data_IF_665818903616
#
_entry.id   IF_665818903616
#
_cell.length_a   1.000
_cell.length_b   1.000
_cell.length_c   1.000
_cell.angle_alpha   90.00
_cell.angle_beta   90.00
_cell.angle_gamma   90.00
#
_symmetry.space_group_name_H-M   'P 1'
#
loop_
_entity.id
_entity.type
_entity.pdbx_description
1 polymer ?
#
# COMPACT_ATOMS: atom_id res chain seq x y z
N UNK A 1 -11.96 1.86 -16.10
CA UNK A 1 -12.73 2.11 -14.35
C UNK A 1 -12.38 3.58 -13.84
N UNK A 2 -12.76 4.26 -13.36
CA UNK A 2 -12.55 5.49 -12.67
C UNK A 2 -12.68 5.02 -11.23
N UNK A 3 -11.28 5.69 -10.87
CA UNK A 3 -10.67 5.31 -10.07
C UNK A 3 -10.25 6.91 -8.68
N UNK A 4 -11.08 6.94 -7.83
CA UNK A 4 -10.55 7.86 -6.94
C UNK A 4 -9.72 8.44 -6.39
N UNK A 5 -9.12 9.80 -6.05
CA UNK A 5 -7.74 9.70 -5.79
C UNK A 5 -7.82 10.16 -4.01
N UNK A 6 -6.59 10.22 -4.05
CA UNK A 6 -6.60 11.23 -2.15
C UNK A 6 -5.52 11.96 -2.51
N UNK A 7 -5.74 13.33 -2.02
CA UNK A 7 -4.42 14.15 -2.59
C UNK A 7 -3.39 14.01 -0.93
N UNK A 8 -2.14 13.66 -1.03
CA UNK A 8 -1.12 13.37 0.06
C UNK A 8 -0.82 14.93 0.66
N UNK A 9 -1.17 14.71 1.83
CA UNK A 9 -0.39 15.75 3.08
C UNK A 9 1.24 16.52 2.14
N UNK A 10 1.00 17.66 2.70
CA UNK A 10 2.29 18.66 2.28
C UNK A 10 3.01 17.90 1.06
N UNK A 11 1.60 18.24 -0.25
CA UNK A 11 2.32 18.16 -1.68
C UNK A 11 0.99 18.46 -1.75
N UNK A 12 1.13 19.42 -3.02
CA UNK A 12 0.71 20.43 -3.59
C UNK A 12 0.12 19.49 -5.06
N UNK A 13 0.56 18.54 -5.04
CA UNK A 13 0.11 17.74 -6.71
C UNK A 13 0.40 16.60 -6.74
N UNK A 14 0.44 15.44 -5.47
CA UNK A 14 0.37 14.08 -5.36
C UNK A 14 -0.86 13.33 -5.37
N UNK A 15 -1.37 13.25 -6.05
CA UNK A 15 -3.05 12.29 -5.79
C UNK A 15 -2.80 10.91 -6.19
N UNK A 16 -2.59 10.38 -5.39
CA UNK A 16 -2.55 8.52 -4.82
C UNK A 16 -3.96 8.23 -5.50
N UNK A 17 -4.36 7.18 -6.02
CA UNK A 17 -5.36 6.62 -6.38
C UNK A 17 -5.78 5.72 -4.98
N UNK A 18 -7.30 5.95 -4.92
CA UNK A 18 -7.77 4.81 -3.91
C UNK A 18 -7.88 3.52 -3.66
N UNK A 19 -7.34 3.15 -4.64
CA UNK A 19 -6.57 1.20 -4.69
C UNK A 19 -5.22 1.70 -5.29
N UNK A 20 -4.31 0.47 -4.92
CA UNK A 20 -3.33 -0.03 -6.10
C UNK A 20 -3.04 -1.50 -6.02
N UNK A 21 -2.50 -1.97 -6.97
CA UNK A 21 -2.07 -3.47 -6.98
C UNK A 21 -0.31 -3.52 -5.94
N UNK A 22 -0.16 -4.48 -4.78
CA UNK A 22 1.16 -5.22 -4.75
C UNK A 22 1.58 -5.77 -5.69
N UNK A 23 2.79 -6.13 -5.42
CA UNK A 23 3.86 -7.01 -6.10
C UNK A 23 4.40 -7.63 -5.02
N UNK A 24 4.32 -8.00 -4.01
CA UNK A 24 5.16 -8.70 -3.19
C UNK A 24 5.20 -10.02 -3.72
N UNK A 25 6.13 -11.18 -3.66
CA UNK A 25 6.36 -12.58 -4.27
C UNK A 25 6.73 -12.61 -6.04
N UNK A 26 6.46 -10.93 -6.50
CA UNK A 26 6.78 -10.98 -8.11
C UNK A 26 8.45 -11.38 -8.12
N UNK A 27 8.79 -11.29 -9.04
CA UNK A 27 10.49 -11.10 -9.79
C UNK A 27 11.35 -12.50 -8.70
N UNK A 28 10.74 -13.43 -8.04
CA UNK A 28 11.58 -14.07 -6.92
C UNK A 28 11.94 -15.63 -7.84
N UNK A 29 11.30 -15.68 -8.93
CA UNK A 29 11.25 -16.85 -10.11
C UNK A 29 11.67 -16.48 -11.38
N UNK A 30 12.48 -16.89 -12.54
CA UNK A 30 12.58 -16.06 -13.65
C UNK A 30 10.67 -16.66 -14.48
N UNK A 31 10.85 -17.99 -14.20
CA UNK A 31 9.80 -18.36 -15.37
C UNK A 31 8.41 -17.86 -14.66
N UNK A 32 8.36 -17.32 -14.12
CA UNK A 32 7.04 -16.34 -13.62
C UNK A 32 6.90 -14.84 -14.08
N UNK A 33 8.08 -14.54 -14.66
CA UNK A 33 8.51 -12.98 -15.43
C UNK A 33 7.15 -12.72 -16.29
N UNK A 34 7.11 -13.32 -17.13
CA UNK A 34 6.58 -13.38 -18.29
C UNK A 34 4.86 -12.96 -17.90
N UNK A 35 4.45 -13.87 -17.03
CA UNK A 35 3.01 -13.93 -16.48
C UNK A 35 2.49 -12.96 -15.67
N UNK A 36 3.76 -12.50 -14.47
CA UNK A 36 3.60 -11.67 -14.04
C UNK A 36 3.53 -9.76 -14.48
N UNK A 37 4.38 -9.98 -15.46
CA UNK A 37 4.52 -8.40 -16.42
C UNK A 37 2.88 -8.79 -17.04
N UNK A 38 2.88 -9.60 -18.15
CA UNK A 38 1.29 -10.04 -18.57
C UNK A 38 0.14 -9.65 -17.43
N UNK A 39 -0.02 -10.15 -15.98
CA UNK A 39 -0.55 -9.61 -14.89
C UNK A 39 -0.87 -8.01 -14.41
N UNK A 40 0.46 -7.28 -14.98
CA UNK A 40 0.89 -6.12 -14.72
C UNK A 40 0.25 -5.14 -15.28
N UNK A 41 0.33 -5.61 -16.63
CA UNK A 41 -0.74 -5.09 -17.82
C UNK A 41 -1.56 -4.60 -17.91
N UNK A 42 -2.14 -5.61 -17.66
CA UNK A 42 -3.50 -5.86 -17.73
C UNK A 42 -4.24 -5.39 -16.19
N UNK A 43 -3.54 -5.80 -15.10
CA UNK A 43 -4.10 -4.22 -14.28
C UNK A 43 -4.32 -2.65 -14.06
N UNK A 44 -3.44 -2.69 -15.76
CA UNK A 44 -3.25 -1.46 -16.20
C UNK A 44 -4.59 -1.09 -16.80
N UNK A 45 -4.93 -1.89 -17.52
CA UNK A 45 -5.72 -2.13 -18.96
C UNK A 45 -7.29 -2.08 -18.07
N UNK A 46 -7.42 -2.98 -16.87
CA UNK A 46 -8.65 -2.77 -15.75
C UNK A 46 -8.50 -1.18 -15.83
N UNK A 47 -7.52 -0.57 -15.59
CA UNK A 47 -7.41 1.00 -14.96
C UNK A 47 -6.86 1.18 -13.67
N UNK A 48 -6.11 0.42 -13.53
CA UNK A 48 -5.34 0.46 -11.99
C UNK A 48 -4.41 1.37 -12.70
N UNK A 49 -4.18 2.09 -11.83
CA UNK A 49 -3.03 2.82 -11.96
C UNK A 49 -1.88 3.18 -11.12
N UNK A 50 -2.00 2.40 -9.56
CA UNK A 50 -0.87 2.88 -8.47
C UNK A 50 -0.57 0.87 -8.42
N UNK A 51 0.75 1.19 -8.21
CA UNK A 51 1.41 0.06 -8.30
C UNK A 51 2.35 -0.02 -6.97
N UNK A 52 2.15 -0.98 -5.97
CA UNK A 52 3.40 -0.81 -4.79
C UNK A 52 4.23 -2.13 -4.82
N UNK A 53 5.52 -1.43 -4.61
CA UNK A 53 6.61 -2.73 -4.57
C UNK A 53 7.86 -1.98 -3.62
N UNK A 54 8.67 -2.92 -3.77
CA UNK A 54 9.68 -2.06 -2.55
C UNK A 54 11.24 -2.95 -3.28
N UNK A 55 12.50 -2.54 -2.39
CA UNK A 55 13.67 -3.19 -3.34
C UNK A 55 13.74 -4.53 -2.65
N UNK A 56 13.44 -4.61 -1.43
CA UNK A 56 13.16 -5.99 -0.49
C UNK A 56 12.34 -7.06 -1.58
N UNK A 57 11.46 -6.79 -1.99
CA UNK A 57 10.69 -7.50 -2.78
C UNK A 57 11.66 -8.29 -4.06
N UNK A 58 11.65 -9.86 -3.86
CA UNK A 58 12.62 -10.53 -5.09
C UNK A 58 13.95 -10.01 -5.21
N UNK A 59 14.88 -9.32 -3.62
CA UNK A 59 15.97 -8.47 -4.28
C UNK A 59 16.14 -7.96 -5.58
N UNK A 60 15.17 -6.79 -5.40
CA UNK A 60 14.50 -5.55 -6.14
C UNK A 60 13.89 -6.52 -7.14
N UNK A 61 13.60 -7.57 -7.58
CA UNK A 61 12.82 -8.49 -8.66
C UNK A 61 11.52 -7.74 -8.91
N UNK A 62 10.97 -7.93 -7.91
CA UNK A 62 9.69 -6.62 -8.37
C UNK A 62 9.46 -5.59 -9.12
N UNK A 63 10.69 -4.82 -8.52
CA UNK A 63 10.98 -3.17 -8.94
C UNK A 63 11.52 -3.95 -10.74
N UNK A 64 11.96 -4.58 -10.73
CA UNK A 64 12.88 -5.38 -12.52
C UNK A 64 11.24 -5.70 -12.94
N UNK A 65 10.70 -6.22 -12.69
CA UNK A 65 9.09 -6.95 -13.33
C UNK A 65 8.08 -5.61 -13.95
N UNK A 66 7.96 -4.71 -12.45
CA UNK A 66 7.41 -3.60 -12.85
C UNK A 66 8.08 -3.07 -14.48
N UNK A 67 9.36 -2.20 -14.11
CA UNK A 67 9.87 -1.84 -15.10
C UNK A 67 9.87 -2.45 -16.43
N UNK A 68 9.51 -3.70 -16.62
CA UNK A 68 9.72 -4.53 -17.59
C UNK A 68 8.21 -4.20 -18.44
N UNK A 69 7.31 -4.25 -17.15
CA UNK A 69 5.55 -3.94 -17.28
C UNK A 69 5.59 -2.92 -17.98
N UNK A 70 5.91 -2.12 -17.11
CA UNK A 70 5.63 -0.47 -18.26
C UNK A 70 7.07 0.51 -18.53
N UNK A 71 6.80 0.66 -19.87
CA UNK A 71 8.11 0.73 -20.94
C UNK A 71 8.25 2.45 -20.04
N UNK A 72 8.94 3.24 -20.70
CA UNK A 72 9.30 5.44 -20.28
C UNK A 72 7.17 5.66 -20.72
N UNK A 73 7.39 5.12 -21.91
CA UNK A 73 5.96 6.17 -22.46
C UNK A 73 4.46 5.70 -21.80
N UNK A 74 5.16 4.65 -20.90
CA UNK A 74 3.66 3.87 -20.04
C UNK A 74 4.02 4.81 -18.68
N UNK A 75 4.67 5.59 -18.32
CA UNK A 75 4.74 5.93 -17.03
C UNK A 75 3.54 7.09 -16.64
N UNK A 76 3.36 7.75 -17.79
CA UNK A 76 2.47 9.17 -17.79
C UNK A 76 1.07 7.86 -17.10
N UNK A 77 0.49 8.46 -16.03
CA UNK A 77 -1.13 8.38 -15.42
C UNK A 77 -0.36 7.23 -14.53
N UNK A 78 1.16 6.36 -14.40
CA UNK A 78 1.03 5.50 -13.00
C UNK A 78 1.31 6.29 -11.48
N UNK A 79 1.39 5.69 -11.09
CA UNK A 79 1.39 6.34 -9.78
C UNK A 79 2.43 4.88 -8.98
N UNK A 80 3.54 5.39 -8.83
CA UNK A 80 4.56 4.51 -8.03
C UNK A 80 4.83 4.33 -6.95
N UNK A 81 4.82 3.00 -5.77
CA UNK A 81 5.34 3.62 -4.80
C UNK A 81 6.62 2.15 -4.27
N UNK A 82 7.38 2.87 -3.89
CA UNK A 82 8.41 2.17 -3.87
C UNK A 82 9.10 1.82 -2.01
N UNK A 83 9.96 1.38 -1.74
CA UNK A 83 10.39 1.12 -0.21
C UNK A 83 11.45 1.11 -0.04
N UNK A 84 12.11 1.76 0.83
CA UNK A 84 13.66 1.29 1.02
C UNK A 84 13.88 0.60 2.90
N UNK A 85 15.04 -0.03 2.80
CA UNK A 85 15.48 -0.98 4.00
C UNK A 85 15.32 0.14 5.03
N UNK A 86 15.54 -0.25 6.02
CA UNK A 86 15.69 0.82 7.50
C UNK A 86 17.31 1.17 7.67
N UNK A 87 18.15 -0.36 7.33
CA UNK A 87 19.30 -0.19 7.03
C UNK A 87 20.05 0.66 6.11
N UNK A 88 19.38 1.15 5.21
CA UNK A 88 19.75 2.16 3.51
C UNK A 88 19.28 2.99 4.25
N UNK A 89 18.56 3.59 5.23
CA UNK A 89 17.87 4.85 5.45
C UNK A 89 18.48 6.44 5.82
N UNK A 90 20.23 5.89 5.99
CA UNK A 90 21.06 6.76 5.88
C UNK A 90 20.53 8.04 4.62
N UNK A 91 21.58 9.15 5.12
CA UNK A 91 20.89 10.35 4.47
C UNK A 91 21.87 9.94 3.16
N UNK A 92 23.02 9.37 2.66
CA UNK A 92 23.07 9.27 1.68
C UNK A 92 23.05 7.57 0.98
N UNK A 93 22.78 6.74 2.05
CA UNK A 93 22.46 5.50 1.81
C UNK A 93 20.95 5.58 1.07
N UNK A 94 20.14 6.59 1.50
CA UNK A 94 18.59 6.75 0.79
C UNK A 94 18.85 6.81 -0.17
N UNK A 95 19.33 8.14 -0.70
CA UNK A 95 19.61 8.36 -2.12
C UNK A 95 20.41 7.87 -3.00
N UNK A 96 21.29 6.99 -2.57
CA UNK A 96 21.57 5.62 -3.41
C UNK A 96 20.45 4.53 -3.68
N UNK A 97 19.61 4.44 -2.64
CA UNK A 97 18.62 3.17 -2.28
C UNK A 97 17.33 3.83 -3.63
N UNK A 98 17.20 4.45 -3.16
CA UNK A 98 16.43 4.82 -4.18
C UNK A 98 16.86 5.03 -6.06
N UNK A 99 18.26 5.75 -6.21
CA UNK A 99 18.57 5.81 -7.76
C UNK A 99 18.94 4.29 -8.18
N UNK A 100 18.87 3.18 -7.19
CA UNK A 100 19.33 2.14 -7.72
C UNK A 100 17.42 1.24 -8.06
N UNK A 101 16.46 1.61 -7.43
CA UNK A 101 15.10 1.40 -7.43
C UNK A 101 14.40 2.13 -8.41
N UNK A 102 15.26 3.06 -8.57
CA UNK A 102 15.01 4.15 -10.85
C UNK A 102 15.38 3.26 -11.56
N UNK A 103 16.79 2.82 -11.50
CA UNK A 103 17.13 1.93 -12.24
C UNK A 103 16.66 0.19 -12.71
N UNK A 104 15.71 0.22 -11.80
CA UNK A 104 15.19 -1.37 -11.33
C UNK A 104 13.19 -1.12 -12.55
N UNK A 105 13.26 -0.29 -11.69
CA UNK A 105 11.70 0.15 -12.25
C UNK A 105 12.23 0.96 -13.56
N UNK A 106 12.83 1.48 -14.37
CA UNK A 106 13.34 2.32 -15.75
C UNK A 106 12.71 3.33 -15.57
N UNK A 107 12.75 4.23 -14.31
CA UNK A 107 12.05 5.58 -14.31
C UNK A 107 12.95 6.44 -13.91
N UNK A 108 13.00 7.67 -13.83
CA UNK A 108 13.42 8.80 -13.27
C UNK A 108 13.05 9.50 -12.17
N UNK A 109 11.63 8.98 -11.69
CA UNK A 109 10.64 9.75 -10.52
C UNK A 109 9.93 8.33 -9.81
N UNK A 110 10.01 8.19 -8.71
CA UNK A 110 8.70 7.52 -7.91
C UNK A 110 7.70 8.04 -7.59
N UNK A 111 6.05 8.59 -7.35
CA UNK A 111 5.59 9.06 -7.02
C UNK A 111 5.59 9.07 -5.24
N UNK A 112 5.57 8.00 -4.63
CA UNK A 112 5.33 7.97 -2.91
C UNK A 112 6.92 7.05 -2.64
N UNK A 113 7.68 7.24 -2.15
CA UNK A 113 9.07 6.50 -1.64
C UNK A 113 8.88 6.61 0.33
N UNK A 114 9.10 5.00 0.28
CA UNK A 114 8.59 5.05 1.96
C UNK A 114 9.57 4.28 2.70
N UNK A 115 9.75 4.40 4.02
CA UNK A 115 10.54 3.65 4.76
C UNK A 115 10.15 2.63 4.92
N UNK A 116 10.59 1.53 5.01
CA UNK A 116 9.53 0.34 4.81
C UNK A 116 9.24 -0.40 6.50
N UNK A 117 10.37 -0.08 7.14
CA UNK A 117 9.94 -0.40 8.86
C UNK A 117 10.49 0.62 9.20
N UNK A 118 10.32 0.62 11.03
CA UNK A 118 11.55 1.49 11.77
C UNK A 118 12.47 0.72 11.71
N UNK A 119 14.26 1.43 12.14
CA UNK A 119 15.64 0.95 12.41
C UNK A 119 15.74 1.55 12.92
N UNK A 120 17.24 1.43 13.10
CA UNK A 120 18.07 2.11 14.10
C UNK A 120 19.05 3.34 13.50
N UNK A 121 19.27 3.87 12.63
CA UNK A 121 18.77 4.60 11.70
C UNK A 121 18.31 5.90 12.50
N UNK A 122 18.85 7.11 12.70
CA UNK A 122 17.94 7.80 13.28
C UNK A 122 17.16 8.49 12.41
N UNK A 123 16.08 9.13 12.54
CA UNK A 123 14.70 9.60 11.79
C UNK A 123 15.31 10.83 11.32
N UNK A 124 15.88 11.29 12.12
CA UNK A 124 16.26 13.09 11.10
C UNK A 124 16.87 12.67 10.14
N UNK A 125 18.17 11.89 10.05
CA UNK A 125 19.22 11.08 8.70
C UNK A 125 18.22 10.78 7.82
N UNK A 126 17.45 9.90 7.84
CA UNK A 126 16.35 9.65 6.96
C UNK A 126 15.48 10.69 6.25
N UNK A 127 15.19 11.59 7.05
CA UNK A 127 14.60 12.91 6.33
C UNK A 127 15.43 13.78 5.69
N UNK A 128 17.09 13.76 6.08
CA UNK A 128 17.54 14.07 5.40
C UNK A 128 17.89 13.95 3.52
N UNK A 129 18.17 12.33 3.60
CA UNK A 129 17.78 12.34 2.54
C UNK A 129 16.29 11.83 1.47
N UNK A 130 15.36 11.89 2.54
CA UNK A 130 13.81 11.99 1.93
C UNK A 130 13.78 14.00 1.17
N UNK A 131 14.23 14.80 1.75
CA UNK A 131 14.59 15.66 1.20
C UNK A 131 15.50 16.01 0.37
N UNK A 132 16.80 15.56 -0.36
CA UNK A 132 17.77 15.79 -1.43
C UNK A 132 16.49 15.11 -2.06
N UNK A 133 15.86 13.78 -2.31
CA UNK A 133 15.38 13.04 -3.07
C UNK A 133 14.07 13.59 -3.88
N UNK A 134 13.02 14.92 -2.97
CA UNK A 134 12.25 15.36 -3.13
C UNK A 134 12.93 16.68 -3.73
N UNK A 135 13.73 17.58 -3.56
CA UNK A 135 14.39 18.16 -4.47
C UNK A 135 15.40 17.84 -5.35
N UNK A 136 15.72 17.06 -5.68
CA UNK A 136 15.91 16.20 -7.13
C UNK A 136 14.68 16.26 -7.98
N UNK A 137 13.49 15.87 -7.65
CA UNK A 137 12.42 15.27 -8.17
C UNK A 137 12.26 13.94 -7.88
N UNK A 138 13.10 13.53 -7.93
CA UNK A 138 13.65 12.17 -7.78
C UNK A 138 12.15 11.28 -7.22
N UNK A 139 11.23 12.02 -6.13
CA UNK A 139 10.19 11.18 -5.44
C UNK A 139 9.03 12.39 -5.09
N UNK A 140 8.28 12.02 -5.33
CA UNK A 140 7.08 12.97 -5.35
C UNK A 140 6.35 13.35 -3.84
N UNK A 141 6.31 12.57 -3.00
CA UNK A 141 6.31 12.13 -1.53
C UNK A 141 7.02 11.52 -1.03
N UNK A 142 7.09 11.45 0.56
CA UNK A 142 7.48 10.45 1.34
C UNK A 142 6.72 10.00 2.63
N UNK A 143 7.02 8.58 3.02
CA UNK A 143 6.09 8.14 3.77
C UNK A 143 6.73 7.16 4.48
N UNK A 144 6.24 6.27 5.69
CA UNK A 144 6.79 5.55 6.63
C UNK A 144 5.32 3.53 6.21
N UNK A 145 6.42 3.14 6.78
CA UNK A 145 5.90 1.34 6.78
C UNK A 145 5.96 1.15 7.94
N UNK A 146 4.72 0.84 8.69
CA UNK A 146 4.90 -0.16 9.62
C UNK A 146 5.24 0.62 10.70
N UNK A 147 5.11 1.58 10.82
CA UNK A 147 4.69 2.56 12.28
C UNK A 147 3.57 2.66 13.13
N UNK A 148 3.94 1.85 14.95
CA UNK A 148 2.82 2.07 15.78
C UNK A 148 2.36 3.57 15.97
N UNK A 149 1.22 3.61 16.87
CA UNK A 149 1.22 4.91 17.43
C UNK A 149 2.08 5.49 18.22
N UNK A 150 2.48 4.71 18.45
CA UNK A 150 3.62 5.42 19.75
C UNK A 150 5.09 5.71 18.97
N UNK A 151 5.59 5.09 17.90
CA UNK A 151 6.34 5.22 16.94
C UNK A 151 5.96 6.55 16.47
N UNK A 152 4.51 6.75 15.65
CA UNK A 152 4.20 8.07 14.95
C UNK A 152 4.21 8.97 15.94
N UNK A 153 3.78 9.09 17.19
CA UNK A 153 3.70 10.21 17.85
C UNK A 153 5.29 10.66 18.21
N UNK A 154 5.84 9.70 18.67
CA UNK A 154 7.73 9.98 18.48
C UNK A 154 7.80 11.08 18.09
N UNK A 155 7.99 10.40 16.90
CA UNK A 155 7.98 11.08 15.06
C UNK A 155 7.44 12.90 15.32
N UNK A 156 6.19 12.85 15.71
CA UNK A 156 5.25 14.20 15.34
C UNK A 156 5.66 14.70 16.71
N UNK A 157 6.11 14.56 17.80
CA UNK A 157 6.70 15.12 19.38
C UNK A 157 8.04 16.08 19.23
N UNK A 158 8.57 15.36 18.20
CA UNK A 158 10.09 15.46 17.72
C UNK A 158 9.85 16.79 16.46
N UNK A 159 9.21 17.41 16.25
CA UNK A 159 9.00 18.05 14.86
C UNK A 159 9.74 17.24 13.73
N UNK A 160 9.23 16.06 13.75
CA UNK A 160 9.74 15.28 12.47
C UNK A 160 8.67 15.07 11.35
N UNK A 161 7.73 15.11 11.78
CA UNK A 161 6.13 14.74 10.77
C UNK A 161 6.31 15.14 9.67
N UNK A 162 6.96 16.61 9.66
CA UNK A 162 6.05 17.51 8.01
C UNK A 162 6.36 16.62 6.97
N UNK A 163 7.49 16.00 6.94
CA UNK A 163 7.05 14.81 5.58
C UNK A 163 6.81 13.83 5.27
N UNK A 164 5.90 13.55 6.66
CA UNK A 164 5.71 11.99 6.50
C UNK A 164 3.90 12.53 6.06
N UNK A 165 3.50 11.85 4.82
CA UNK A 165 2.63 12.02 4.04
C UNK A 165 1.24 11.01 4.19
N UNK A 166 2.17 9.35 4.27
CA UNK A 166 1.40 7.98 4.72
C UNK A 166 1.94 7.48 5.51
N UNK A 167 1.31 6.54 6.48
CA UNK A 167 1.72 5.25 6.81
C UNK A 167 0.96 3.68 5.90
N UNK A 168 1.91 3.33 5.92
CA UNK A 168 1.56 1.81 5.19
C UNK A 168 1.54 0.61 6.15
N UNK A 169 0.57 -0.24 6.56
CA UNK A 169 0.33 -0.83 7.36
C UNK A 169 -0.71 -1.78 7.17
N UNK A 170 -0.74 -3.30 7.73
CA UNK A 170 -1.54 -4.17 7.51
C UNK A 170 -2.82 -3.87 8.41
N UNK A 171 -3.75 -3.90 7.55
CA UNK A 171 -5.06 -3.65 7.66
C UNK A 171 -5.90 -4.81 6.88
N UNK A 172 -7.02 -5.84 7.89
CA UNK A 172 -7.95 -6.30 7.02
C UNK A 172 -8.51 -7.01 7.88
N UNK A 173 -9.44 -8.05 7.84
CA UNK A 173 -10.51 -8.79 8.63
C UNK A 173 -10.32 -9.41 9.60
N UNK A 174 -9.23 -9.94 9.61
CA UNK A 174 -8.70 -10.64 10.96
C UNK A 174 -7.86 -9.74 12.10
N UNK A 175 -7.53 -8.68 11.12
CA UNK A 175 -6.44 -7.87 12.15
C UNK A 175 -6.79 -6.11 11.92
N UNK A 176 -7.59 -6.00 12.46
CA UNK A 176 -8.40 -4.65 13.00
C UNK A 176 -7.74 -3.56 13.66
N UNK A 177 -6.89 -3.86 14.57
CA UNK A 177 -6.28 -3.25 15.50
C UNK A 177 -5.83 -1.85 15.36
N UNK A 178 -5.47 -1.44 14.40
CA UNK A 178 -5.15 -0.14 14.40
C UNK A 178 -6.27 0.70 13.89
N UNK A 179 -7.86 0.34 13.73
CA UNK A 179 -8.82 1.10 13.88
C UNK A 179 -9.05 1.63 14.93
N UNK A 180 -8.94 1.39 15.67
CA UNK A 180 -8.50 1.80 17.48
C UNK A 180 -8.17 3.23 17.73
N UNK A 181 -6.29 3.03 17.38
CA UNK A 181 -5.99 3.73 18.26
C UNK A 181 -5.05 4.79 17.01
N UNK A 182 -4.42 4.16 16.35
CA UNK A 182 -3.58 4.06 14.93
C UNK A 182 -4.45 4.97 13.82
N UNK A 183 -5.00 4.59 13.14
CA UNK A 183 -5.77 5.27 12.01
C UNK A 183 -6.53 6.61 13.03
N UNK A 184 -7.67 6.38 13.87
CA UNK A 184 -7.64 7.97 14.59
C UNK A 184 -6.78 9.36 14.37
N UNK A 185 -5.26 8.80 14.92
CA UNK A 185 -4.25 9.44 15.15
C UNK A 185 -3.49 9.80 14.21
N UNK A 186 -3.31 9.06 13.65
CA UNK A 186 -3.39 9.19 11.25
C UNK A 186 -4.41 10.22 11.04
N UNK A 187 -5.29 10.61 11.60
CA UNK A 187 -6.61 11.36 10.72
C UNK A 187 -6.41 12.82 11.72
N UNK A 188 -5.67 12.71 12.69
CA UNK A 188 -5.86 14.04 13.38
C UNK A 188 -4.67 14.64 12.58
N UNK A 189 -3.84 14.02 12.19
CA UNK A 189 -2.36 14.31 12.12
C UNK A 189 -2.45 15.00 10.37
N UNK A 190 -3.59 14.57 9.12
CA UNK A 190 -3.60 14.13 7.87
C UNK A 190 -3.08 13.31 7.58
N UNK A 191 -2.80 11.96 8.22
CA UNK A 191 -1.78 11.14 7.57
C UNK A 191 -2.50 10.45 7.06
N UNK A 192 -2.47 9.85 5.37
CA UNK A 192 -3.32 8.96 5.08
C UNK A 192 -3.11 7.28 5.07
N UNK A 193 -3.69 6.64 5.35
CA UNK A 193 -3.70 5.38 5.79
C UNK A 193 -3.49 4.38 4.86
N UNK A 194 -2.18 3.70 4.08
CA UNK A 194 -2.22 2.63 3.57
C UNK A 194 -2.32 1.15 3.86
N UNK A 195 -3.35 0.20 3.14
CA UNK A 195 -3.79 -1.01 3.93
C UNK A 195 -2.91 -2.12 3.12
N UNK A 196 -1.73 -2.64 3.82
CA UNK A 196 -0.78 -3.71 3.13
C UNK A 196 -1.76 -5.23 3.54
N UNK A 197 -1.80 -6.10 2.83
CA UNK A 197 -2.07 -7.47 2.70
C UNK A 197 -3.76 -7.56 3.04
N UNK A 198 -4.73 -6.46 2.17
CA UNK A 198 -6.13 -6.11 2.64
C UNK A 198 -6.84 -7.19 2.12
N UNK A 199 -6.46 -8.47 1.65
CA UNK A 199 -7.42 -9.26 1.24
C UNK A 199 -7.34 -10.31 2.68
N UNK A 200 -5.92 -10.79 2.77
CA UNK A 200 -5.60 -11.99 3.75
C UNK A 200 -6.33 -13.17 3.51
N UNK A 201 -6.33 -13.98 2.37
CA UNK A 201 -7.49 -14.67 2.04
C UNK A 201 -8.03 -15.69 2.66
N UNK A 202 -6.73 -16.39 3.25
CA UNK A 202 -6.61 -18.11 3.98
C UNK A 202 -7.56 -17.58 5.19
N UNK A 203 -6.77 -16.85 6.03
CA UNK A 203 -7.07 -16.41 7.51
C UNK A 203 -9.01 -16.21 7.53
N UNK A 204 -9.00 -15.26 6.34
CA UNK A 204 -9.92 -14.23 6.12
C UNK A 204 -11.56 -15.64 6.36
N UNK A 205 -11.17 -16.09 5.41
CA UNK A 205 -11.84 -17.73 4.82
C UNK A 205 -12.49 -18.46 6.42
N UNK A 206 -11.72 -18.40 6.81
CA UNK A 206 -11.63 -19.28 8.42
C UNK A 206 -12.52 -18.38 9.52
N UNK A 207 -12.95 -17.52 8.91
CA UNK A 207 -14.08 -16.45 9.60
C UNK A 207 -15.31 -17.22 9.75
N UNK A 208 -16.15 -17.72 10.24
CA UNK A 208 -17.41 -18.60 10.44
C UNK A 208 -18.18 -17.09 9.42
N UNK A 209 -19.13 -18.25 8.55
CA UNK A 209 -19.99 -17.12 7.91
C UNK A 209 -19.71 -15.90 7.11
N UNK A 210 -18.59 -15.54 6.60
CA UNK A 210 -17.99 -14.47 5.99
C UNK A 210 -18.40 -15.03 4.68
N UNK A 211 -17.89 -16.73 4.22
CA UNK A 211 -17.94 -17.45 3.04
C UNK A 211 -19.73 -17.33 2.49
N UNK A 212 -20.70 -17.57 3.81
CA UNK A 212 -22.15 -16.86 3.07
C UNK A 212 -22.51 -16.07 2.87
N UNK A 213 -21.95 -15.16 3.53
CA UNK A 213 -22.61 -13.34 3.52
C UNK A 213 -21.96 -13.20 2.48
N UNK A 214 -21.03 -13.56 1.50
CA UNK A 214 -19.79 -13.12 0.62
C UNK A 214 -21.14 -13.92 -0.60
N UNK A 215 -21.64 -14.83 -0.15
CA UNK A 215 -22.61 -15.66 -1.17
C UNK A 215 -23.57 -15.01 -1.70
N UNK A 216 -24.40 -14.18 -0.22
CA UNK A 216 -25.92 -13.46 -0.19
C UNK A 216 -25.35 -12.54 -0.41
N UNK A 217 -24.60 -11.59 -0.76
CA UNK A 217 -24.59 -10.25 -1.56
C UNK A 217 -23.96 -10.69 -3.32
N UNK A 218 -23.97 -11.87 -3.25
CA UNK A 218 -23.47 -12.06 -4.43
C UNK A 218 -22.06 -11.73 -5.33
N UNK A 219 -21.39 -11.76 -3.92
CA UNK A 219 -19.60 -11.28 -3.98
C UNK A 219 -18.71 -12.73 -3.99
N UNK A 220 -17.99 -12.86 -4.57
CA UNK A 220 -16.68 -13.68 -3.81
C UNK A 220 -16.01 -13.04 -2.36
N UNK A 221 -15.67 -13.87 -1.89
CA UNK A 221 -14.69 -13.58 -0.54
C UNK A 221 -13.94 -12.09 -0.62
N UNK A 222 -13.16 -12.25 -1.72
CA UNK A 222 -12.09 -11.39 -2.46
C UNK A 222 -12.77 -9.82 -2.57
N UNK A 223 -13.76 -10.49 -3.08
CA UNK A 223 -14.97 -9.14 -3.78
C UNK A 223 -15.47 -8.32 -2.55
N UNK A 224 -15.98 -8.70 -1.34
CA UNK A 224 -16.72 -8.50 -0.53
C UNK A 224 -15.53 -7.88 0.40
N UNK A 225 -14.12 -8.26 0.49
CA UNK A 225 -13.19 -7.67 1.72
C UNK A 225 -13.15 -6.54 0.80
N UNK A 226 -12.52 -6.68 -0.23
CA UNK A 226 -12.70 -5.73 -1.23
C UNK A 226 -13.22 -4.25 -1.30
N UNK A 227 -14.87 -4.81 -1.29
CA UNK A 227 -15.83 -4.04 -1.06
C UNK A 227 -15.79 -3.21 -0.07
N UNK A 228 -15.67 -3.84 1.26
CA UNK A 228 -15.67 -3.43 2.97
C UNK A 228 -14.28 -2.10 2.61
N UNK A 229 -13.44 -2.52 2.68
CA UNK A 229 -12.47 -1.74 2.52
C UNK A 229 -12.79 -0.34 1.49
N UNK A 230 -13.23 -0.81 0.43
CA UNK A 230 -13.84 0.91 -0.30
C UNK A 230 -14.96 1.81 -0.29
N UNK A 231 -16.04 0.62 0.57
CA UNK A 231 -17.36 1.41 1.24
C UNK A 231 -16.45 2.07 2.66
N UNK A 232 -15.84 1.35 3.20
CA UNK A 232 -15.50 2.00 5.12
C UNK A 232 -14.38 3.00 4.40
N UNK A 233 -13.41 3.19 3.79
CA UNK A 233 -12.56 4.55 3.21
C UNK A 233 -11.72 4.76 4.53
N UNK A 234 -11.38 3.64 5.54
CA UNK A 234 -10.33 3.99 6.24
C UNK A 234 -8.95 4.13 5.90
N UNK A 235 -8.64 3.20 5.22
CA UNK A 235 -6.94 3.04 3.94
C UNK A 235 -7.37 2.68 2.82
N UNK A 236 -6.43 3.03 1.89
CA UNK A 236 -5.88 2.85 0.95
C UNK A 236 -5.90 1.37 0.79
N UNK A 237 -6.73 0.41 0.11
CA UNK A 237 -6.22 -1.12 0.15
C UNK A 237 -5.39 -1.10 -1.15
N UNK A 238 -3.89 -2.38 -0.96
CA UNK A 238 -2.88 -2.68 -1.79
C UNK A 238 -3.41 -3.95 -1.77
N UNK A 239 -4.21 -4.48 -2.77
CA UNK A 239 -4.46 -5.59 -2.88
C UNK A 239 -3.81 -6.57 -3.81
N UNK A 240 -2.80 -7.77 -3.88
CA UNK A 240 -1.70 -8.25 -4.37
C UNK A 240 -2.18 -9.50 -5.28
N UNK A 241 -2.20 -9.76 -6.74
CA UNK A 241 -2.38 -10.37 -7.52
C UNK A 241 -1.40 -10.87 -8.96
N UNK A 242 -1.26 -12.09 -9.00
CA UNK A 242 -0.42 -12.25 -10.57
C UNK A 242 -1.10 -13.15 -11.07
N UNK A 243 -2.42 -13.47 -11.24
CA UNK A 243 -3.23 -14.15 -11.79
C UNK A 243 -4.47 -13.24 -12.92
N UNK A 244 -4.39 -12.98 -13.31
CA UNK A 244 -5.40 -12.28 -14.59
C UNK A 244 -6.97 -12.40 -13.70
N UNK A 245 -7.04 -13.56 -13.45
CA UNK A 245 -8.91 -14.14 -13.18
C UNK A 245 -9.17 -12.99 -11.81
N UNK A 246 -8.11 -13.31 -10.82
CA UNK A 246 -8.42 -12.31 -9.38
C UNK A 246 -8.21 -11.13 -9.82
N UNK A 247 -7.67 -10.70 -10.48
CA UNK A 247 -7.11 -8.60 -11.01
C UNK A 247 -8.71 -8.68 -11.82
N UNK A 248 -9.37 -9.26 -12.31
CA UNK A 248 -11.19 -9.39 -12.65
C UNK A 248 -11.75 -9.59 -11.96
N UNK A 249 -11.82 -10.06 -10.77
CA UNK A 249 -12.19 -9.95 -9.72
C UNK A 249 -11.96 -8.87 -8.88
N UNK A 250 -10.95 -8.52 -8.98
CA UNK A 250 -10.64 -7.18 -7.78
C UNK A 250 -11.51 -6.04 -8.51
N UNK A 251 -11.39 -5.80 -10.19
CA UNK A 251 -11.43 -4.67 -10.91
C UNK A 251 -13.52 -4.44 -10.83
N UNK A 252 -13.96 -5.82 -10.41
CA UNK A 252 -15.31 -5.69 -10.74
C UNK A 252 -15.83 -5.49 -9.41
N UNK A 253 -14.72 -5.26 -8.25
CA UNK A 253 -15.36 -5.44 -6.89
C UNK A 253 -15.16 -3.82 -6.75
N UNK A 254 -14.37 -2.96 -6.64
CA UNK A 254 -13.86 -1.48 -6.67
C UNK A 254 -15.22 -0.46 -6.72
N UNK A 255 -16.11 -0.41 -7.66
CA UNK A 255 -17.23 0.13 -7.88
C UNK A 255 -18.49 -0.63 -6.56
N UNK A 256 -18.27 -1.23 -6.05
CA UNK A 256 -19.36 -1.95 -5.34
C UNK A 256 -19.44 -1.43 -4.18
N UNK A 257 -20.49 -0.94 -3.59
CA UNK A 257 -20.62 -0.14 -2.40
C UNK A 257 -21.59 -1.36 -1.27
N UNK A 258 -21.12 -2.10 -0.31
CA UNK A 258 -21.89 -2.71 0.67
C UNK A 258 -23.27 -1.71 1.42
N UNK A 259 -23.88 -1.93 1.64
CA UNK A 259 -25.34 -1.79 2.29
C UNK A 259 -24.73 -1.19 4.05
N UNK A 260 -25.38 -0.71 4.69
CA UNK A 260 -25.18 -0.53 5.59
C UNK A 260 -25.66 -2.09 7.23
N UNK A 261 -26.17 -2.26 6.57
CA UNK A 261 -26.58 -3.86 6.91
C UNK A 261 -25.50 -4.88 7.02
N UNK A 262 -24.99 -4.89 5.50
CA UNK A 262 -23.71 -5.83 5.14
C UNK A 262 -22.66 -5.34 6.35
N UNK A 263 -22.33 -4.17 6.22
CA UNK A 263 -21.33 -3.64 7.12
C UNK A 263 -21.26 -4.04 8.64
N UNK A 264 -22.47 -3.68 8.96
CA UNK A 264 -23.12 -4.16 10.25
C UNK A 264 -22.58 -5.89 10.76
N UNK A 265 -23.47 -6.50 9.87
CA UNK A 265 -22.92 -7.87 9.80
C UNK A 265 -21.47 -8.39 9.69
N UNK A 266 -20.47 -7.71 8.97
CA UNK A 266 -19.13 -8.11 8.84
C UNK A 266 -18.06 -7.55 9.96
N UNK A 267 -18.73 -6.49 10.60
CA UNK A 267 -18.28 -5.84 12.59
C UNK A 267 -18.97 -7.37 13.25
N UNK A 268 -19.74 -7.64 13.21
CA UNK A 268 -20.39 -8.81 13.76
C UNK A 268 -19.01 -10.41 13.45
N UNK A 269 -19.35 -10.35 12.81
CA UNK A 269 -18.63 -11.71 12.33
C UNK A 269 -17.30 -11.66 12.16
N UNK A 270 -16.46 -10.58 12.29
CA UNK A 270 -15.51 -10.26 12.42
C UNK A 270 -14.63 -8.92 13.52
N UNK A 271 -15.43 -8.73 14.41
CA UNK A 271 -15.41 -7.54 15.62
C UNK A 271 -13.84 -7.12 15.57
N UNK A 272 -13.84 -5.96 16.07
CA UNK A 272 -12.70 -4.61 16.15
C UNK A 272 -12.09 -5.63 17.94
N UNK A 273 -10.95 -5.67 17.83
CA UNK A 273 -10.69 -5.97 19.39
C UNK A 273 -10.58 -5.17 20.36
N UNK A 274 -10.98 -5.72 21.37
CA UNK A 274 -11.65 -4.60 22.89
C UNK A 274 -11.00 -3.46 23.20
N UNK A 275 -9.53 -3.43 22.89
CA UNK A 275 -8.44 -2.90 23.30
C UNK A 275 -7.30 -2.66 22.29
N UNK A 276 -6.62 -1.45 22.39
CA UNK A 276 -5.38 -1.47 21.13
C UNK A 276 -4.59 -2.61 21.57
N UNK A 277 -4.28 -3.51 20.51
CA UNK A 277 -3.02 -4.40 20.01
C UNK A 277 -1.82 -3.65 19.54
N UNK A 278 -0.42 -4.74 19.90
CA UNK A 278 0.47 -4.57 19.06
C UNK A 278 0.11 -4.48 17.50
N UNK A 279 1.01 -3.48 16.69
CA UNK A 279 0.90 -3.77 15.27
C UNK A 279 1.50 -5.07 14.92
N UNK A 280 0.64 -5.79 13.99
CA UNK A 280 0.76 -6.87 13.41
C UNK A 280 2.03 -6.49 12.24
N UNK A 281 3.65 -7.40 11.96
CA UNK A 281 4.34 -6.89 10.89
C UNK A 281 4.49 -8.00 9.91
N UNK A 282 4.81 -8.04 8.35
CA UNK A 282 4.81 -9.52 7.81
C UNK A 282 6.42 -8.80 7.01
#
# INVERSE_FOLDING_TARGET
>A
MDIDTVLLRNTDKVNMPKIGIGTWHMGERPESAESEIAALRHARDLGFAHFDTAEMYGDGGAERILGQAFSERDRDGLFLTSKVYPWNAEKNGMVTACEQSLKRLQTDYIDLYLLHWPGSVPFEETLEGARILLDQGKIGAFGISNFDTEGLRQIIDAGQGDLVSLNQVMHNLPHRGVELDLFPFMAEHDITAVASSPLEIGPTKAIPGIADLARDENLTVAQLILAWHMTRGLAVPIPKSSRIEHLDDLAAAVQVQLSPSTLDRIDELAPRPPQPVALEVR
#
